data_IF_285329265235
#
_entry.id   IF_285329265235
#
_cell.length_a   1.000
_cell.length_b   1.000
_cell.length_c   1.000
_cell.angle_alpha   90.00
_cell.angle_beta   90.00
_cell.angle_gamma   90.00
#
_symmetry.space_group_name_H-M   'P 1'
#
loop_
_entity.id
_entity.type
_entity.pdbx_description
1 polymer ?
#
# COMPACT_ATOMS: atom_id res chain seq x y z
N UNK A 1 8.44 19.74 -36.12
CA UNK A 1 9.94 20.00 -35.70
C UNK A 1 10.24 19.83 -34.68
N UNK A 2 10.46 18.48 -34.06
CA UNK A 2 10.78 18.40 -32.38
C UNK A 2 12.15 18.97 -32.28
N UNK A 3 11.87 20.04 -31.24
CA UNK A 3 13.51 20.88 -30.71
C UNK A 3 14.13 19.86 -29.50
N UNK A 4 15.53 20.12 -29.88
CA UNK A 4 16.35 19.47 -28.91
C UNK A 4 15.64 19.86 -27.36
N UNK A 5 15.05 21.54 -27.40
CA UNK A 5 14.63 21.64 -26.20
C UNK A 5 13.64 20.97 -25.46
N UNK A 6 12.81 20.37 -26.49
CA UNK A 6 11.38 19.57 -26.40
C UNK A 6 11.56 18.11 -26.00
N UNK A 7 12.84 17.68 -26.62
CA UNK A 7 13.78 16.51 -26.20
C UNK A 7 14.17 16.03 -24.51
N UNK A 8 14.70 17.52 -24.07
CA UNK A 8 14.77 17.27 -22.72
C UNK A 8 13.90 17.23 -21.81
N UNK A 9 13.03 18.20 -22.07
CA UNK A 9 11.42 18.10 -21.72
C UNK A 9 11.10 16.64 -21.17
N UNK A 10 10.85 16.05 -22.11
CA UNK A 10 10.14 14.62 -22.30
C UNK A 10 11.29 13.84 -21.97
N UNK A 11 12.89 13.50 -21.95
CA UNK A 11 13.17 12.77 -21.37
C UNK A 11 13.24 13.62 -19.68
N UNK A 12 12.90 14.31 -19.22
CA UNK A 12 12.91 14.88 -17.79
C UNK A 12 11.77 14.43 -17.20
N UNK A 13 10.47 14.04 -17.98
CA UNK A 13 9.21 14.07 -17.27
C UNK A 13 9.13 12.79 -17.10
N UNK A 14 9.52 11.85 -17.84
CA UNK A 14 9.64 10.26 -18.34
C UNK A 14 10.51 10.12 -17.25
N UNK A 15 11.31 10.75 -17.22
CA UNK A 15 12.83 10.34 -15.61
C UNK A 15 11.84 9.96 -14.45
N UNK A 16 11.15 11.55 -14.18
CA UNK A 16 10.38 11.73 -13.09
C UNK A 16 9.26 10.87 -12.80
N UNK A 17 8.67 10.61 -13.85
CA UNK A 17 7.15 9.61 -13.56
C UNK A 17 7.90 8.13 -13.84
N UNK A 18 9.16 7.84 -14.34
CA UNK A 18 9.76 6.14 -14.23
C UNK A 18 10.13 6.30 -12.19
N UNK A 19 10.89 7.53 -11.55
CA UNK A 19 10.79 7.47 -10.33
C UNK A 19 9.64 7.45 -9.42
N UNK A 20 8.74 8.25 -9.89
CA UNK A 20 7.89 8.47 -9.05
C UNK A 20 7.16 6.91 -8.57
N UNK A 21 6.72 6.40 -10.05
CA UNK A 21 5.75 4.95 -10.51
C UNK A 21 6.90 3.80 -9.54
N UNK A 22 8.13 3.80 -9.44
CA UNK A 22 9.08 2.92 -8.90
C UNK A 22 9.13 3.26 -7.10
N UNK A 23 8.79 4.34 -6.91
CA UNK A 23 8.52 4.81 -5.39
C UNK A 23 7.40 4.63 -4.87
N UNK A 24 6.32 4.76 -5.60
CA UNK A 24 4.52 4.04 -5.32
C UNK A 24 4.88 2.71 -5.04
N UNK A 25 5.62 1.95 -6.09
CA UNK A 25 5.41 0.56 -6.05
C UNK A 25 6.24 -0.42 -4.70
N UNK A 26 7.46 0.42 -4.37
CA UNK A 26 8.14 0.09 -3.33
C UNK A 26 7.01 -0.12 -1.74
N UNK A 27 6.15 1.45 -1.68
CA UNK A 27 5.29 1.85 -0.76
C UNK A 27 4.23 0.76 -0.95
N UNK A 28 3.84 0.49 -2.11
CA UNK A 28 2.73 -0.47 -2.03
C UNK A 28 2.95 -1.94 -1.29
N UNK A 29 3.88 -2.49 -2.00
CA UNK A 29 4.55 -4.08 -1.70
C UNK A 29 4.96 -4.15 -0.23
N UNK A 30 5.64 -2.76 0.33
CA UNK A 30 5.65 -2.70 1.45
C UNK A 30 4.70 -2.81 2.56
N UNK A 31 3.76 -2.09 2.33
CA UNK A 31 2.26 -1.87 3.05
C UNK A 31 1.72 -2.93 2.98
N UNK A 32 1.47 -3.71 1.66
CA UNK A 32 0.60 -4.70 1.49
C UNK A 32 1.07 -5.87 2.14
N UNK A 33 1.92 -6.33 1.78
CA UNK A 33 2.81 -7.52 2.56
C UNK A 33 2.95 -7.79 4.15
N UNK A 34 2.74 -6.22 4.45
CA UNK A 34 3.29 -6.19 6.38
C UNK A 34 1.84 -6.17 6.32
N UNK A 35 0.79 -5.66 6.41
CA UNK A 35 -0.56 -5.79 6.49
C UNK A 35 -0.87 -7.00 6.25
N UNK A 36 -0.72 -7.45 5.32
CA UNK A 36 -0.96 -9.16 5.09
C UNK A 36 -0.54 -10.23 6.47
N UNK A 37 0.88 -10.50 6.43
CA UNK A 37 1.99 -10.30 7.45
C UNK A 37 1.18 -10.40 9.31
N UNK A 38 0.61 -9.27 9.41
CA UNK A 38 -0.07 -8.51 10.40
C UNK A 38 -1.40 -9.34 10.78
N UNK A 39 -2.33 -9.48 9.73
CA UNK A 39 -3.50 -9.72 9.96
C UNK A 39 -3.29 -11.36 10.28
N UNK A 40 -2.55 -12.80 9.36
CA UNK A 40 -2.20 -13.86 9.05
C UNK A 40 -1.37 -14.03 10.63
N UNK A 41 -0.55 -13.40 11.34
CA UNK A 41 0.16 -13.94 12.21
C UNK A 41 -0.68 -13.12 14.14
N UNK A 42 -1.24 -12.07 13.67
CA UNK A 42 -1.43 -11.51 15.17
C UNK A 42 -3.37 -11.91 15.21
N UNK A 43 -3.98 -11.58 13.85
CA UNK A 43 -5.49 -11.45 13.71
C UNK A 43 -5.88 -13.03 13.44
N UNK A 44 -5.02 -13.71 13.00
CA UNK A 44 -4.87 -15.38 12.62
C UNK A 44 -6.43 -15.71 11.63
N UNK A 45 -6.80 -14.28 11.00
CA UNK A 45 -7.77 -14.32 9.84
C UNK A 45 -7.18 -14.16 8.67
N UNK A 46 -8.15 -14.21 7.68
CA UNK A 46 -7.65 -13.84 6.27
C UNK A 46 -8.73 -13.64 5.37
N UNK A 47 -8.02 -11.59 4.68
CA UNK A 47 -9.32 -11.31 3.61
C UNK A 47 -9.60 -12.07 2.54
N UNK A 48 -10.58 -11.78 1.86
CA UNK A 48 -11.00 -12.70 0.46
C UNK A 48 -9.87 -12.40 -0.35
N UNK A 49 -9.61 -13.50 -1.28
CA UNK A 49 -8.18 -13.23 -2.03
C UNK A 49 -8.73 -12.48 -3.19
N UNK A 50 -10.24 -12.04 -3.76
CA UNK A 50 -11.05 -11.55 -4.56
C UNK A 50 -10.44 -9.57 -4.08
N UNK A 51 -10.52 -9.75 -2.95
CA UNK A 51 -10.08 -8.10 -2.61
C UNK A 51 -8.76 -7.80 -2.64
N UNK A 52 -7.72 -8.97 -2.28
CA UNK A 52 -6.31 -8.53 -3.10
C UNK A 52 -5.96 -8.39 -4.28
N UNK A 53 -6.48 -9.28 -5.63
CA UNK A 53 -6.47 -9.52 -6.83
C UNK A 53 -7.06 -7.82 -7.24
N UNK A 54 -8.09 -7.43 -6.72
CA UNK A 54 -8.83 -6.26 -7.15
C UNK A 54 -8.31 -4.71 -6.59
N UNK A 55 -7.32 -4.95 -5.65
CA UNK A 55 -6.59 -4.32 -5.19
C UNK A 55 -5.25 -4.16 -6.13
N UNK A 56 -4.49 -4.80 -6.89
CA UNK A 56 -3.73 -5.00 -7.36
C UNK A 56 -3.70 -4.51 -8.92
N UNK A 57 -5.28 -5.01 -9.45
CA UNK A 57 -5.78 -4.27 -10.69
C UNK A 57 -6.18 -2.79 -10.78
N UNK A 58 -6.56 -2.51 -9.39
CA UNK A 58 -6.80 -0.81 -9.40
C UNK A 58 -5.59 -0.54 -9.41
N UNK A 59 -4.98 -0.50 -7.95
CA UNK A 59 -4.15 0.32 -7.35
C UNK A 59 -2.84 0.21 -8.54
N UNK A 60 -2.44 -1.60 -8.57
CA UNK A 60 -1.20 -1.41 -9.34
C UNK A 60 -1.41 -0.93 -10.50
N UNK A 61 -2.37 -1.24 -11.45
CA UNK A 61 -2.75 -0.90 -12.78
C UNK A 61 -2.94 0.40 -13.23
N UNK A 62 -4.07 0.40 -12.66
CA UNK A 62 -4.76 2.26 -13.03
C UNK A 62 -4.26 3.35 -12.06
N UNK A 63 -3.46 3.43 -11.44
CA UNK A 63 -2.63 4.13 -10.88
C UNK A 63 -1.46 4.44 -11.55
N UNK A 64 -0.84 3.42 -11.99
CA UNK A 64 0.18 3.75 -12.61
C UNK A 64 0.05 3.95 -14.15
N UNK A 65 -1.23 3.73 -14.85
CA UNK A 65 -1.96 3.96 -16.10
C UNK A 65 -1.54 5.62 -15.77
N UNK A 66 -2.39 6.11 -15.20
CA UNK A 66 -2.64 7.74 -14.47
C UNK A 66 -1.14 8.35 -14.92
N UNK A 67 -0.67 7.66 -14.13
CA UNK A 67 0.93 8.11 -13.98
C UNK A 67 1.37 8.41 -15.31
N UNK A 68 1.38 7.43 -16.12
CA UNK A 68 2.01 7.86 -17.35
C UNK A 68 1.19 9.06 -18.57
N UNK A 69 -0.10 9.20 -18.06
CA UNK A 69 -0.83 10.36 -19.07
C UNK A 69 0.24 11.33 -17.93
N UNK A 70 0.98 12.18 -17.57
CA UNK A 70 1.11 13.39 -16.71
C UNK A 70 2.04 13.54 -18.02
N UNK A 71 2.03 14.52 -18.64
CA UNK A 71 2.63 15.09 -19.71
C UNK A 71 4.00 16.17 -19.51
N UNK A 72 4.74 16.39 -20.11
CA UNK A 72 5.85 17.56 -19.69
C UNK A 72 5.20 18.74 -19.16
N UNK A 73 6.24 19.50 -18.25
CA UNK A 73 6.13 20.39 -17.98
C UNK A 73 6.40 21.41 -19.15
N UNK A 74 5.80 22.76 -19.15
CA UNK A 74 5.86 23.72 -20.49
C UNK A 74 7.06 24.76 -19.85
N UNK A 75 8.07 24.49 -19.20
CA UNK A 75 8.99 25.21 -18.58
C UNK A 75 10.02 24.36 -17.83
N UNK A 76 11.46 24.26 -18.36
CA UNK A 76 12.39 23.92 -17.64
C UNK A 76 12.54 24.29 -16.35
N UNK A 77 12.35 23.75 -15.37
CA UNK A 77 12.84 24.13 -14.33
C UNK A 77 14.59 23.62 -13.94
N UNK A 78 15.09 25.27 -13.35
CA UNK A 78 16.72 24.90 -12.93
C UNK A 78 17.52 24.49 -12.46
N UNK A 79 16.44 22.77 -11.46
CA UNK A 79 17.17 22.13 -10.86
C UNK A 79 17.05 20.44 -11.86
N UNK A 80 18.32 19.46 -11.52
CA UNK A 80 18.30 18.51 -12.04
C UNK A 80 17.54 17.81 -11.38
N UNK A 81 16.30 16.37 -12.03
CA UNK A 81 15.35 15.52 -11.36
C UNK A 81 16.56 14.72 -10.62
N UNK A 82 15.98 14.08 -9.58
CA UNK A 82 16.45 13.07 -8.47
C UNK A 82 16.86 12.11 -9.47
N UNK A 83 18.80 11.62 -9.48
CA UNK A 83 18.66 10.70 -10.40
C UNK A 83 19.34 8.96 -9.82
N UNK A 84 19.33 9.67 -8.47
CA UNK A 84 19.60 8.60 -7.70
C UNK A 84 18.44 7.37 -7.22
N UNK A 85 18.15 6.29 -7.86
CA UNK A 85 16.96 5.45 -7.24
C UNK A 85 16.82 5.48 -5.74
N UNK A 86 17.78 5.00 -5.21
CA UNK A 86 17.72 4.79 -3.62
C UNK A 86 18.82 5.92 -3.04
N UNK A 87 18.47 7.60 -3.34
CA UNK A 87 18.65 8.49 -2.77
C UNK A 87 18.70 8.37 -1.25
N UNK A 88 18.62 9.27 -0.42
CA UNK A 88 17.88 9.77 0.76
C UNK A 88 16.66 9.96 1.15
N UNK A 89 16.51 11.04 -0.32
CA UNK A 89 14.96 11.32 -0.47
C UNK A 89 14.00 10.68 -0.94
N UNK A 90 14.40 9.74 -1.93
CA UNK A 90 13.73 8.39 -2.25
C UNK A 90 13.13 7.91 -1.15
N UNK A 91 14.46 7.30 -0.28
CA UNK A 91 14.54 6.71 0.97
C UNK A 91 12.88 7.14 2.12
N UNK A 92 13.45 8.40 2.15
CA UNK A 92 12.37 9.33 3.04
C UNK A 92 11.13 9.17 2.29
N UNK A 93 11.12 9.27 1.45
CA UNK A 93 9.46 9.30 0.45
C UNK A 93 9.08 7.95 0.51
N UNK A 94 9.69 7.05 0.78
CA UNK A 94 9.20 5.63 1.08
C UNK A 94 8.76 5.41 2.36
N UNK A 95 9.74 5.64 3.52
CA UNK A 95 10.15 5.15 4.48
C UNK A 95 8.72 5.71 4.99
N UNK A 96 8.78 6.98 5.32
CA UNK A 96 7.39 7.88 5.97
C UNK A 96 6.50 7.30 5.47
N UNK A 97 5.83 7.00 4.01
CA UNK A 97 4.11 6.98 4.14
C UNK A 97 4.24 5.54 5.11
N UNK A 98 5.24 4.26 4.68
CA UNK A 98 5.19 3.39 5.33
C UNK A 98 5.45 2.83 6.65
N UNK A 99 5.90 3.84 7.44
CA UNK A 99 6.08 4.16 9.30
C UNK A 99 4.76 4.34 9.20
N UNK A 100 4.39 5.65 8.81
CA UNK A 100 2.36 6.11 9.23
C UNK A 100 1.60 5.26 9.14
N UNK A 101 1.91 4.02 7.94
CA UNK A 101 0.38 3.48 7.53
C UNK A 101 0.74 1.69 8.85
N UNK A 102 2.08 1.83 9.18
CA UNK A 102 2.01 0.62 10.64
C UNK A 102 1.68 1.22 11.88
N UNK A 103 1.89 2.40 12.02
CA UNK A 103 1.85 2.96 13.14
C UNK A 103 0.35 2.81 13.01
N UNK A 104 -0.74 3.42 12.30
CA UNK A 104 -1.78 3.22 12.21
C UNK A 104 -2.38 1.87 12.18
N UNK A 105 -2.18 1.05 11.93
CA UNK A 105 -2.54 -0.29 12.02
C UNK A 105 -1.93 -1.06 13.19
N UNK A 106 -1.51 -0.27 14.25
CA UNK A 106 -1.44 -1.11 15.46
C UNK A 106 -1.78 -0.37 16.01
N UNK A 107 -2.11 1.73 15.47
CA UNK A 107 -3.39 1.95 16.84
C UNK A 107 -4.60 1.80 16.77
N UNK A 108 -4.95 1.31 15.58
CA UNK A 108 -6.35 0.78 14.65
C UNK A 108 -6.20 -0.50 15.64
N UNK A 109 -5.49 -1.24 15.81
CA UNK A 109 -5.69 -3.00 16.53
C UNK A 109 -5.63 -2.43 18.20
N UNK A 110 -4.60 -1.76 18.68
CA UNK A 110 -5.03 -1.48 20.06
C UNK A 110 -6.18 -0.98 20.57
N UNK A 111 -6.68 -0.25 19.95
CA UNK A 111 -8.44 0.92 20.18
C UNK A 111 -9.26 -0.58 19.58
N UNK A 112 -9.09 -1.25 18.55
CA UNK A 112 -9.77 -2.51 19.00
C UNK A 112 -9.94 -3.82 19.77
N UNK A 113 -8.65 -3.98 20.58
CA UNK A 113 -8.79 -4.45 21.45
C UNK A 113 -9.00 -3.66 22.83
N UNK A 114 -8.78 -2.56 22.77
CA UNK A 114 -9.11 -1.78 24.19
C UNK A 114 -10.25 -2.50 24.56
N UNK A 115 -10.15 -2.23 26.12
CA UNK A 115 -11.58 -2.33 27.11
C UNK A 115 -12.69 -1.46 26.57
N UNK A 116 -12.45 -0.52 26.08
CA UNK A 116 -13.75 0.49 25.48
C UNK A 116 -14.57 0.43 24.43
N UNK A 117 -13.30 -0.66 23.74
CA UNK A 117 -14.35 -1.00 22.65
C UNK A 117 -15.52 -2.74 22.49
N UNK A 118 -15.10 -2.88 24.09
CA UNK A 118 -16.06 -4.47 24.57
C UNK A 118 -17.65 -4.08 23.96
N UNK A 119 -17.98 -2.91 24.05
CA UNK A 119 -19.85 -2.39 23.69
C UNK A 119 -19.92 -3.00 22.58
N UNK A 120 -19.31 -2.74 21.43
CA UNK A 120 -19.64 -2.93 20.31
C UNK A 120 -18.78 -3.58 19.10
N UNK A 121 -17.68 -4.51 19.98
CA UNK A 121 -16.88 -4.98 18.92
C UNK A 121 -16.15 -6.68 20.33
N UNK A 122 -16.74 -7.91 19.52
CA UNK A 122 -16.46 -8.98 20.46
C UNK A 122 -15.24 -9.47 19.62
N UNK A 123 -13.89 -9.50 20.27
CA UNK A 123 -12.89 -10.34 19.28
C UNK A 123 -13.00 -11.66 19.43
N UNK A 124 -13.38 -12.59 18.51
CA UNK A 124 -13.33 -14.04 18.26
C UNK A 124 -12.22 -14.53 18.36
N UNK A 125 -11.41 -15.38 19.24
CA UNK A 125 -10.48 -16.51 19.05
C UNK A 125 -10.43 -17.56 18.24
N UNK A 126 -9.72 -16.85 16.73
CA UNK A 126 -9.84 -17.50 15.79
C UNK A 126 -8.83 -19.29 15.91
N UNK A 127 -8.45 -19.46 16.91
CA UNK A 127 -7.97 -20.69 17.54
C UNK A 127 -8.73 -21.49 17.93
N UNK A 128 -9.95 -21.22 18.73
CA UNK A 128 -10.98 -22.20 18.68
C UNK A 128 -11.58 -22.44 17.69
N UNK A 129 -11.83 -21.69 16.79
CA UNK A 129 -12.41 -22.16 15.22
C UNK A 129 -11.08 -23.77 15.10
N UNK A 130 -11.72 -24.82 15.25
CA UNK A 130 -11.36 -26.13 14.63
C UNK A 130 -11.40 -26.11 13.01
N UNK A 131 -10.79 -24.82 12.45
CA UNK A 131 -10.42 -24.83 11.18
C UNK A 131 -9.16 -25.65 10.64
N UNK A 132 -9.28 -26.70 9.65
CA UNK A 132 -8.08 -27.26 9.34
C UNK A 132 -7.25 -26.94 8.41
N UNK A 133 -5.87 -26.35 8.41
CA UNK A 133 -4.97 -25.55 8.23
C UNK A 133 -5.01 -25.69 6.51
N UNK A 134 -5.75 -26.33 5.76
CA UNK A 134 -5.86 -26.89 4.28
C UNK A 134 -6.74 -25.68 4.02
N UNK A 135 -7.68 -25.85 4.77
CA UNK A 135 -9.24 -24.65 4.75
C UNK A 135 -8.80 -23.32 5.44
N UNK A 136 -7.57 -22.92 5.15
CA UNK A 136 -7.04 -21.57 6.17
C UNK A 136 -8.38 -20.34 5.28
N UNK A 137 -8.45 -21.00 3.66
CA UNK A 137 -9.65 -19.96 3.64
C UNK A 137 -11.01 -19.53 4.18
N UNK A 138 -11.51 -20.34 4.82
CA UNK A 138 -12.48 -20.20 5.90
C UNK A 138 -12.13 -19.82 6.72
N UNK A 139 -10.93 -19.23 7.17
CA UNK A 139 -10.90 -18.02 8.10
C UNK A 139 -11.00 -16.85 7.52
N UNK A 140 -11.58 -16.67 7.29
CA UNK A 140 -12.14 -15.66 6.57
C UNK A 140 -12.80 -14.60 7.69
N UNK A 141 -12.98 -13.17 7.36
CA UNK A 141 -13.76 -12.00 8.35
C UNK A 141 -15.05 -12.53 8.22
N UNK A 142 -15.14 -13.51 8.30
CA UNK A 142 -17.25 -13.43 8.54
C UNK A 142 -17.41 -13.76 10.50
N UNK A 143 -16.41 -13.81 11.08
CA UNK A 143 -16.69 -14.39 12.55
C UNK A 143 -16.18 -13.01 12.86
N UNK A 144 -15.75 -12.34 12.99
CA UNK A 144 -15.18 -10.45 13.82
C UNK A 144 -17.14 -10.02 13.69
N UNK A 145 -17.87 -10.23 14.51
CA UNK A 145 -19.38 -9.52 14.50
C UNK A 145 -19.95 -8.41 15.41
N UNK A 146 -20.52 -7.45 15.42
CA UNK A 146 -20.84 -6.43 16.58
C UNK A 146 -21.66 -7.65 17.71
N UNK A 147 -21.95 -7.38 18.59
CA UNK A 147 -22.45 -7.58 19.46
C UNK A 147 -23.81 -7.04 19.01
N UNK A 148 -24.99 -8.55 20.02
CA UNK A 148 -26.26 -8.59 19.25
C UNK A 148 -26.88 -7.50 20.21
#
# INVERSE_FOLDING_TARGET
LITVVDLIREGRACLATNLATYSYYIVYALILTVGRLFITILGNFNVGEWIFLMTDILLGVFMVWTATLSGPSHRLAGYRPTASLLGWRTVLACLVPACVAFLALIVSYAVLWSPLASHWYYRVDTLDMKVPPKDWMKKGDNYDTAVL
#
